data_IF_318682863541
#
_entry.id   IF_318682863541
#
_cell.length_a   1.000
_cell.length_b   1.000
_cell.length_c   1.000
_cell.angle_alpha   90.00
_cell.angle_beta   90.00
_cell.angle_gamma   90.00
#
_symmetry.space_group_name_H-M   'P 1'
#
loop_
_entity.id
_entity.type
_entity.pdbx_description
1 polymer ?
#
# COMPACT_ATOMS: atom_id res chain seq x y z
N UNK A 1 -36.41 16.92 -19.75
CA UNK A 1 -34.94 17.74 -19.62
C UNK A 1 -34.39 16.51 -19.24
N UNK A 2 -33.55 15.75 -20.07
CA UNK A 2 -32.62 14.74 -19.49
C UNK A 2 -31.37 14.79 -19.71
N UNK A 3 -30.52 15.19 -18.32
CA UNK A 3 -29.09 14.96 -18.73
C UNK A 3 -28.59 13.60 -17.85
N UNK A 4 -28.09 12.97 -19.44
CA UNK A 4 -27.36 12.18 -19.39
C UNK A 4 -25.97 12.46 -18.81
N UNK A 5 -25.23 11.43 -17.32
CA UNK A 5 -23.97 11.79 -17.59
C UNK A 5 -23.46 10.85 -17.77
N UNK A 6 -22.17 11.16 -18.59
CA UNK A 6 -21.18 10.40 -19.04
C UNK A 6 -20.35 10.14 -18.31
N UNK A 7 -20.52 8.71 -17.91
CA UNK A 7 -18.97 8.02 -16.98
C UNK A 7 -18.04 7.78 -17.36
N UNK A 8 -17.00 8.34 -16.98
CA UNK A 8 -15.49 8.45 -17.54
C UNK A 8 -15.18 7.16 -17.97
N UNK A 9 -14.35 7.46 -19.46
CA UNK A 9 -14.12 6.08 -20.23
C UNK A 9 -12.34 5.49 -19.55
N UNK A 10 -12.94 4.51 -18.34
CA UNK A 10 -11.31 3.66 -18.04
C UNK A 10 -11.32 2.76 -19.82
N UNK A 11 -9.85 3.07 -20.15
CA UNK A 11 -9.26 2.36 -21.02
C UNK A 11 -8.89 0.93 -20.18
N UNK A 12 -9.13 0.00 -20.87
CA UNK A 12 -9.30 -1.55 -20.43
C UNK A 12 -8.02 -1.86 -20.36
N UNK A 13 -7.21 -2.13 -19.60
CA UNK A 13 -6.33 -3.15 -19.18
C UNK A 13 -7.12 -4.68 -19.54
N UNK A 14 -6.36 -4.98 -20.55
CA UNK A 14 -6.74 -6.12 -20.44
C UNK A 14 -5.49 -7.16 -19.88
N UNK A 15 -6.23 -7.94 -18.51
CA UNK A 15 -5.75 -8.97 -17.66
C UNK A 15 -5.43 -10.57 -18.27
N UNK A 16 -4.31 -11.17 -18.74
CA UNK A 16 -4.14 -12.10 -18.97
C UNK A 16 -4.01 -13.12 -17.87
N UNK A 17 -4.72 -14.18 -17.60
CA UNK A 17 -4.52 -14.95 -16.62
C UNK A 17 -3.48 -15.89 -16.68
N UNK A 18 -2.32 -16.55 -15.86
CA UNK A 18 -1.49 -17.35 -15.39
C UNK A 18 -1.85 -18.62 -15.35
N UNK A 19 -0.94 -19.40 -16.13
CA UNK A 19 -1.66 -20.54 -16.13
C UNK A 19 -1.38 -21.49 -15.14
N UNK A 20 -2.41 -22.20 -14.85
CA UNK A 20 -2.36 -23.24 -13.80
C UNK A 20 -1.20 -24.11 -13.69
N UNK A 21 -0.68 -24.32 -12.18
CA UNK A 21 0.80 -25.31 -12.14
C UNK A 21 -0.50 -26.35 -11.45
N UNK A 22 -0.07 -27.42 -12.31
CA UNK A 22 -0.52 -28.95 -11.79
C UNK A 22 0.27 -29.85 -10.64
N UNK A 23 -0.43 -30.25 -9.35
CA UNK A 23 0.19 -31.07 -8.56
C UNK A 23 1.07 -32.29 -8.70
N UNK A 24 2.56 -32.21 -8.67
CA UNK A 24 2.90 -33.23 -8.98
C UNK A 24 3.58 -33.75 -7.67
N UNK A 25 3.38 -35.09 -6.92
CA UNK A 25 3.85 -35.80 -6.02
C UNK A 25 5.33 -36.38 -5.98
N UNK A 26 6.39 -36.15 -4.95
CA UNK A 26 7.37 -36.42 -4.94
C UNK A 26 7.90 -37.99 -4.66
N UNK A 27 8.87 -38.49 -5.84
CA UNK A 27 9.00 -39.80 -5.69
C UNK A 27 10.53 -39.81 -4.15
N UNK A 28 10.25 -41.02 -4.01
CA UNK A 28 10.91 -41.75 -2.39
C UNK A 28 12.72 -41.89 -2.85
N UNK A 29 13.03 -41.58 -1.37
CA UNK A 29 14.52 -41.48 -1.10
C UNK A 29 14.86 -43.04 -1.47
N UNK A 30 16.34 -42.56 -1.56
CA UNK A 30 17.03 -44.08 -1.24
C UNK A 30 18.49 -43.76 -0.77
N UNK A 31 19.04 -44.93 0.14
CA UNK A 31 19.74 -44.34 1.42
C UNK A 31 21.43 -44.14 1.71
N UNK A 32 21.66 -44.15 2.75
CA UNK A 32 22.99 -43.64 3.25
C UNK A 32 24.37 -44.01 2.49
N UNK A 33 25.88 -44.13 1.92
CA UNK A 33 26.49 -44.93 2.57
C UNK A 33 27.85 -43.70 2.08
N UNK A 34 28.58 -43.70 3.22
CA UNK A 34 29.96 -42.88 3.28
C UNK A 34 31.54 -43.24 2.27
N UNK A 35 31.88 -42.45 1.73
CA UNK A 35 33.08 -42.36 0.84
C UNK A 35 33.53 -40.90 -0.15
N UNK A 36 34.73 -40.90 -0.30
CA UNK A 36 35.93 -39.89 0.03
C UNK A 36 36.12 -39.65 -1.75
N UNK A 37 36.47 -38.06 -1.55
CA UNK A 37 37.27 -37.22 -2.13
C UNK A 37 36.81 -36.83 -3.71
N UNK A 38 36.99 -35.72 -3.92
CA UNK A 38 37.75 -35.37 -5.11
C UNK A 38 36.67 -34.28 -6.31
N UNK A 39 37.64 -33.17 -6.90
CA UNK A 39 37.01 -32.37 -7.55
C UNK A 39 36.48 -32.85 -8.86
N UNK A 40 35.51 -31.85 -9.46
CA UNK A 40 34.80 -31.23 -10.38
C UNK A 40 33.57 -30.62 -10.55
N UNK A 41 33.92 -29.19 -10.48
CA UNK A 41 32.96 -28.07 -10.49
C UNK A 41 32.64 -27.81 -12.11
N UNK A 42 31.28 -28.21 -11.80
CA UNK A 42 30.17 -28.05 -13.47
C UNK A 42 29.02 -27.20 -12.84
N UNK A 43 28.60 -26.06 -13.35
CA UNK A 43 27.59 -25.11 -13.17
C UNK A 43 26.42 -25.44 -12.64
N UNK A 44 25.71 -25.99 -11.89
CA UNK A 44 24.59 -26.26 -11.11
C UNK A 44 23.41 -25.12 -11.76
N UNK A 45 22.72 -25.58 -12.78
CA UNK A 45 21.31 -25.03 -13.13
C UNK A 45 21.04 -24.24 -12.32
N UNK A 46 20.32 -23.30 -12.61
CA UNK A 46 19.51 -22.21 -11.51
C UNK A 46 18.61 -22.08 -12.22
N UNK A 47 16.99 -23.01 -11.06
CA UNK A 47 16.37 -23.04 -10.82
C UNK A 47 15.21 -21.99 -10.94
N UNK A 48 13.87 -21.13 -11.69
CA UNK A 48 13.95 -19.82 -11.82
C UNK A 48 13.17 -18.85 -10.15
N UNK A 49 14.59 -18.58 -9.85
CA UNK A 49 14.22 -17.43 -8.88
C UNK A 49 14.00 -16.18 -9.24
N UNK A 50 12.27 -16.06 -9.47
CA UNK A 50 11.78 -14.84 -10.41
C UNK A 50 12.68 -13.96 -9.62
N UNK A 51 13.70 -12.73 -10.56
CA UNK A 51 14.38 -11.98 -10.10
C UNK A 51 13.86 -10.63 -9.48
N UNK A 52 14.13 -10.66 -7.91
CA UNK A 52 13.39 -9.82 -6.92
C UNK A 52 13.77 -8.41 -7.76
N UNK A 53 15.19 -8.16 -7.87
CA UNK A 53 15.08 -6.53 -8.40
C UNK A 53 14.83 -6.59 -9.54
N UNK A 54 15.14 -7.35 -10.34
CA UNK A 54 14.61 -7.06 -11.97
C UNK A 54 12.46 -6.93 -11.83
N UNK A 55 11.91 -6.99 -10.92
CA UNK A 55 10.64 -6.78 -11.03
C UNK A 55 10.18 -5.76 -9.98
N UNK A 56 11.39 -5.44 -8.95
CA UNK A 56 11.76 -4.19 -8.48
C UNK A 56 11.81 -2.54 -9.65
N UNK A 57 12.89 -2.81 -10.20
CA UNK A 57 12.84 -2.49 -11.32
C UNK A 57 11.97 -1.83 -12.18
N UNK A 58 11.62 -2.68 -12.73
CA UNK A 58 10.23 -2.59 -13.43
C UNK A 58 9.09 -2.00 -12.94
N UNK A 59 8.66 -2.12 -11.06
CA UNK A 59 7.69 -1.06 -10.97
C UNK A 59 8.28 -0.01 -10.48
N UNK A 60 9.52 0.42 -10.18
CA UNK A 60 9.61 1.72 -10.03
C UNK A 60 9.54 2.64 -11.65
N UNK A 61 10.12 2.12 -12.18
CA UNK A 61 9.87 2.97 -13.98
C UNK A 61 8.60 2.37 -14.66
N UNK A 62 7.25 1.92 -13.75
CA UNK A 62 6.14 1.84 -14.65
C UNK A 62 6.11 3.18 -14.51
N UNK A 63 4.35 3.21 -16.06
CA UNK A 63 4.13 4.52 -16.20
C UNK A 63 3.32 5.30 -15.33
N UNK A 64 2.84 4.58 -14.00
CA UNK A 64 2.00 4.28 -12.81
C UNK A 64 2.55 5.52 -11.66
N UNK A 65 3.97 4.88 -11.80
CA UNK A 65 4.98 5.36 -11.04
C UNK A 65 5.50 7.07 -11.32
N UNK A 66 6.32 6.85 -12.73
CA UNK A 66 6.42 8.07 -13.56
C UNK A 66 5.34 9.16 -13.22
N UNK A 67 4.04 8.59 -13.19
CA UNK A 67 2.81 10.06 -13.29
C UNK A 67 2.39 10.23 -11.73
N UNK A 68 2.70 9.65 -11.24
CA UNK A 68 2.89 9.81 -9.78
C UNK A 68 4.19 11.16 -9.37
N UNK A 69 5.42 10.23 -10.17
CA UNK A 69 6.28 11.22 -9.48
C UNK A 69 6.33 12.54 -10.45
N UNK A 70 5.73 12.72 -11.56
CA UNK A 70 5.54 13.79 -12.12
C UNK A 70 4.24 14.74 -11.37
N UNK A 71 3.90 14.64 -10.34
CA UNK A 71 3.01 15.18 -9.98
C UNK A 71 3.50 16.12 -8.73
N UNK A 72 3.89 14.64 -7.81
CA UNK A 72 4.79 15.37 -6.26
C UNK A 72 5.54 16.32 -7.17
N UNK A 73 6.96 15.97 -7.98
CA UNK A 73 7.73 16.82 -8.81
C UNK A 73 7.49 18.11 -9.52
N UNK A 74 6.18 18.68 -9.54
CA UNK A 74 5.55 19.52 -10.26
C UNK A 74 5.47 21.03 -9.53
N UNK A 75 6.26 22.17 -10.33
CA UNK A 75 6.37 23.30 -9.31
C UNK A 75 4.89 23.64 -9.44
N UNK A 76 5.05 24.58 -7.72
CA UNK A 76 3.17 25.35 -7.69
C UNK A 76 2.43 25.87 -9.03
N UNK A 77 1.15 25.34 -9.35
CA UNK A 77 0.68 25.89 -10.75
C UNK A 77 0.13 27.40 -9.70
N UNK A 78 0.75 28.45 -10.11
CA UNK A 78 0.98 29.66 -9.23
C UNK A 78 1.98 30.46 -9.85
N UNK A 79 1.72 31.83 -10.34
CA UNK A 79 3.31 32.44 -11.07
C UNK A 79 3.95 33.07 -10.16
N UNK A 80 4.20 32.45 -8.46
CA UNK A 80 4.88 33.22 -7.75
C UNK A 80 6.10 31.87 -8.02
N UNK A 81 7.40 32.67 -8.05
CA UNK A 81 8.61 31.66 -8.68
C UNK A 81 9.26 32.20 -6.93
N UNK A 82 8.46 31.40 -6.44
CA UNK A 82 9.15 30.56 -4.89
C UNK A 82 10.74 29.78 -4.78
N UNK A 83 11.70 30.32 -5.18
CA UNK A 83 12.47 29.75 -4.62
C UNK A 83 12.64 29.01 -3.36
N UNK A 84 12.67 27.73 -3.03
CA UNK A 84 12.56 26.89 -2.07
C UNK A 84 14.05 27.85 -1.12
N UNK A 85 13.37 29.09 -0.65
CA UNK A 85 13.97 29.66 0.68
C UNK A 85 13.65 29.11 2.07
N UNK A 86 15.29 28.58 2.71
CA UNK A 86 15.10 27.93 3.81
C UNK A 86 14.91 28.76 4.86
N UNK A 87 15.11 30.02 4.86
CA UNK A 87 15.34 31.35 5.70
C UNK A 87 14.10 32.36 5.66
N UNK A 88 13.01 31.80 4.87
CA UNK A 88 11.84 32.31 5.40
C UNK A 88 10.82 31.74 6.29
N UNK A 89 11.06 32.48 7.57
CA UNK A 89 9.76 31.84 9.00
C UNK A 89 8.47 31.47 8.28
N UNK A 90 8.21 30.42 8.38
CA UNK A 90 6.99 29.79 7.31
C UNK A 90 5.65 30.58 7.76
N UNK A 91 5.46 31.41 6.31
CA UNK A 91 3.67 31.06 6.58
C UNK A 91 3.06 29.59 6.18
N UNK A 92 3.04 29.13 7.59
CA UNK A 92 2.60 27.58 7.70
C UNK A 92 1.16 27.36 6.80
N UNK A 93 0.34 28.66 6.60
CA UNK A 93 -0.72 28.16 5.99
C UNK A 93 -0.65 28.00 4.42
N UNK A 94 0.03 28.45 3.78
CA UNK A 94 0.46 27.93 2.31
C UNK A 94 1.36 26.81 1.80
N UNK A 95 1.87 26.59 3.11
CA UNK A 95 3.06 24.92 2.33
C UNK A 95 1.98 23.81 2.87
N UNK A 96 1.18 24.39 3.75
CA UNK A 96 0.10 23.72 4.31
C UNK A 96 -1.03 22.86 3.15
N UNK A 97 -1.11 24.10 2.08
CA UNK A 97 -2.63 24.44 1.39
C UNK A 97 -1.75 23.82 -0.11
N UNK A 98 -0.28 23.91 -0.40
CA UNK A 98 -0.12 23.34 -1.34
C UNK A 98 0.43 21.81 -1.59
N UNK A 99 1.04 21.23 0.11
CA UNK A 99 0.63 20.37 0.29
C UNK A 99 -0.40 18.70 0.30
N UNK A 100 -1.76 19.61 0.95
CA UNK A 100 -3.01 19.19 0.73
C UNK A 100 -3.42 18.79 -0.80
N UNK A 101 -2.73 20.03 -1.52
CA UNK A 101 -3.39 19.69 -2.94
C UNK A 101 -2.51 18.92 -3.77
N UNK A 102 -1.52 18.71 -3.42
CA UNK A 102 -0.13 17.86 -3.91
C UNK A 102 -1.10 16.36 -3.83
N UNK A 103 -1.13 16.05 -2.25
CA UNK A 103 -1.54 14.93 -1.94
C UNK A 103 -2.97 14.51 -2.66
N UNK A 104 -4.24 15.45 -2.31
CA UNK A 104 -5.29 15.45 -3.51
C UNK A 104 -5.42 14.99 -5.08
N UNK A 105 -4.01 15.36 -5.63
CA UNK A 105 -4.04 15.10 -7.00
C UNK A 105 -3.34 13.95 -6.94
N UNK A 106 -2.36 13.44 -6.28
CA UNK A 106 -1.38 12.21 -6.47
C UNK A 106 -2.40 11.04 -5.99
N UNK A 107 -3.62 10.95 -5.28
CA UNK A 107 -4.22 9.93 -3.99
C UNK A 107 -5.31 9.61 -5.64
N UNK A 108 -5.32 8.74 -6.01
CA UNK A 108 -6.25 8.25 -7.09
C UNK A 108 -6.92 6.86 -6.70
N UNK A 109 -8.20 6.45 -6.67
CA UNK A 109 -9.10 7.70 -6.49
C UNK A 109 -8.77 8.97 -5.26
N UNK A 110 -9.45 9.87 -5.75
CA UNK A 110 -9.41 11.43 -4.49
C UNK A 110 -10.64 10.98 -3.71
N UNK A 111 -10.21 11.53 -2.49
CA UNK A 111 -11.14 11.85 -1.85
C UNK A 111 -12.95 12.11 -2.36
N UNK A 112 -13.15 13.10 -2.77
CA UNK A 112 -14.25 13.40 -3.45
C UNK A 112 -15.57 12.13 -3.68
N UNK A 113 -14.43 11.80 -5.05
CA UNK A 113 -14.52 10.54 -5.55
C UNK A 113 -15.05 9.33 -4.57
N UNK A 114 -14.08 8.99 -3.71
CA UNK A 114 -14.71 8.28 -2.75
C UNK A 114 -15.75 8.35 -1.80
N UNK A 115 -15.99 9.71 -1.22
CA UNK A 115 -17.23 9.88 -0.69
C UNK A 115 -18.71 10.02 -1.55
N UNK A 116 -18.36 10.76 -2.70
CA UNK A 116 -19.66 10.44 -3.31
C UNK A 116 -20.01 9.10 -3.45
N UNK A 117 -19.16 8.29 -3.99
CA UNK A 117 -19.16 6.50 -4.33
C UNK A 117 -20.01 5.83 -2.57
N UNK A 118 -19.13 6.18 -1.67
CA UNK A 118 -19.92 6.13 -0.72
C UNK A 118 -21.16 6.27 -0.05
N UNK A 119 -21.34 7.52 -0.25
CA UNK A 119 -22.86 8.22 0.13
C UNK A 119 -24.26 7.49 -0.18
N UNK A 120 -23.90 6.69 -1.69
CA UNK A 120 -24.95 5.52 -1.62
C UNK A 120 -25.31 4.36 -1.00
N UNK A 121 -24.04 4.38 -0.62
CA UNK A 121 -24.02 2.70 0.36
C UNK A 121 -24.85 2.54 2.17
N UNK A 122 -25.26 1.95 2.57
CA UNK A 122 -25.93 2.30 3.98
C UNK A 122 -25.56 3.02 4.71
N UNK A 123 -25.85 3.96 5.75
CA UNK A 123 -25.27 4.61 6.44
C UNK A 123 -24.94 3.72 7.69
N UNK A 124 -23.80 3.72 8.49
CA UNK A 124 -23.43 3.00 9.27
C UNK A 124 -23.22 1.69 9.62
N UNK A 125 -23.57 0.56 7.89
CA UNK A 125 -23.44 -0.97 7.46
C UNK A 125 -21.94 -0.60 8.65
N UNK A 126 -21.01 -2.17 9.00
CA UNK A 126 -19.98 -2.45 9.77
C UNK A 126 -19.31 -2.18 8.47
N UNK A 127 -19.66 -3.06 7.04
CA UNK A 127 -18.74 -2.74 5.45
C UNK A 127 -18.41 -0.93 5.23
N UNK A 128 -19.57 -0.05 5.72
CA UNK A 128 -19.22 1.46 5.48
C UNK A 128 -18.48 1.85 6.16
N UNK A 129 -17.92 1.45 7.28
CA UNK A 129 -17.57 1.88 8.69
C UNK A 129 -15.77 1.05 7.73
N UNK A 130 -15.59 0.31 7.92
CA UNK A 130 -14.53 -0.77 7.59
C UNK A 130 -14.02 0.05 6.10
N UNK A 131 -14.69 0.40 5.11
CA UNK A 131 -14.32 1.08 3.78
C UNK A 131 -13.86 2.37 3.84
N UNK A 132 -14.84 2.92 4.87
CA UNK A 132 -14.24 4.64 5.25
C UNK A 132 -12.70 4.47 6.20
N UNK A 133 -12.58 3.49 6.86
CA UNK A 133 -11.54 3.35 7.92
C UNK A 133 -10.77 3.41 6.90
N UNK A 134 -10.68 2.59 5.60
CA UNK A 134 -9.47 1.78 4.54
C UNK A 134 -9.16 3.17 3.90
N UNK A 135 -10.10 3.78 3.82
CA UNK A 135 -9.68 4.91 2.71
C UNK A 135 -9.05 6.25 3.73
N UNK A 136 -9.50 6.10 4.97
CA UNK A 136 -8.54 7.43 5.21
C UNK A 136 -7.55 7.25 6.13
N UNK A 137 -7.23 5.64 6.43
CA UNK A 137 -5.62 5.13 6.91
C UNK A 137 -4.93 5.25 5.44
N UNK A 138 -5.31 4.84 4.21
CA UNK A 138 -4.42 5.01 3.46
C UNK A 138 -4.32 6.46 2.94
N UNK A 139 -5.10 7.52 2.82
CA UNK A 139 -4.97 8.65 3.05
C UNK A 139 -3.80 9.28 3.92
N UNK A 140 -4.44 8.87 4.99
CA UNK A 140 -3.29 9.74 5.99
C UNK A 140 -1.57 9.27 6.41
N UNK A 141 -1.80 7.71 5.38
CA UNK A 141 -0.50 7.32 5.05
C UNK A 141 0.57 7.76 4.33
N UNK A 142 -0.61 7.84 3.22
CA UNK A 142 -0.16 8.55 1.53
C UNK A 142 0.73 10.02 2.20
N UNK A 143 0.00 10.79 3.61
CA UNK A 143 0.14 12.26 3.72
C UNK A 143 1.30 12.38 4.34
N UNK A 144 1.67 11.10 4.98
CA UNK A 144 3.42 11.01 6.00
C UNK A 144 4.25 10.60 4.70
N UNK A 145 3.92 9.70 3.79
CA UNK A 145 5.02 9.19 2.62
C UNK A 145 5.73 10.88 2.00
N UNK A 146 4.25 11.71 1.64
CA UNK A 146 4.49 13.04 1.01
C UNK A 146 5.37 14.10 1.57
N UNK A 147 5.58 14.14 3.25
CA UNK A 147 5.87 14.62 4.35
C UNK A 147 7.66 14.25 4.20
N UNK A 148 7.86 12.44 4.10
CA UNK A 148 8.81 12.00 3.79
C UNK A 148 10.15 12.18 2.59
N UNK A 149 9.10 12.37 1.59
CA UNK A 149 9.42 12.92 0.20
C UNK A 149 10.18 14.67 0.43
N UNK A 150 9.36 15.14 0.89
CA UNK A 150 9.72 16.78 1.22
C UNK A 150 11.18 16.43 1.75
N UNK A 151 11.34 15.53 3.02
CA UNK A 151 12.54 15.77 3.59
C UNK A 151 13.81 15.44 3.08
N UNK A 152 13.54 13.80 2.11
CA UNK A 152 14.27 13.85 0.90
C UNK A 152 14.62 15.24 0.15
N UNK A 153 13.97 15.89 -0.05
CA UNK A 153 14.43 16.94 -1.00
C UNK A 153 15.39 18.11 -0.31
N UNK A 154 14.48 17.96 1.14
CA UNK A 154 15.33 19.21 1.95
C UNK A 154 16.67 18.50 2.38
N UNK A 155 16.86 16.80 2.55
CA UNK A 155 18.16 16.64 2.85
C UNK A 155 19.26 16.77 1.63
N UNK A 156 18.62 16.61 0.41
CA UNK A 156 19.15 16.95 -0.78
C UNK A 156 20.12 18.59 -0.97
N UNK A 157 19.14 18.98 -0.44
CA UNK A 157 19.42 20.71 -0.45
C UNK A 157 20.48 21.42 0.47
N UNK A 158 20.19 20.72 1.73
CA UNK A 158 21.42 20.97 2.78
C UNK A 158 22.77 20.51 2.53
N UNK A 159 22.93 19.06 2.16
CA UNK A 159 23.97 18.35 1.94
C UNK A 159 24.60 18.67 0.23
N UNK A 160 24.03 19.45 -0.42
CA UNK A 160 24.37 20.12 -2.04
C UNK A 160 26.04 21.18 -2.04
N UNK A 161 25.39 22.40 -1.16
CA UNK A 161 26.73 22.92 -1.08
C UNK A 161 27.93 21.76 -0.38
N UNK A 162 27.88 20.83 0.46
CA UNK A 162 29.13 20.20 1.06
C UNK A 162 29.51 19.30 0.36
N UNK A 163 28.44 18.16 -0.98
CA UNK A 163 28.95 18.00 -1.89
C UNK A 163 29.66 18.51 -3.20
N UNK A 164 29.46 19.64 -3.35
CA UNK A 164 29.69 20.11 -4.37
C UNK A 164 31.47 21.02 -3.63
N UNK A 165 31.59 21.00 -2.60
CA UNK A 165 32.92 21.12 -2.26
C UNK A 165 33.53 19.79 -2.14
N UNK A 166 33.25 19.22 -1.74
CA UNK A 166 33.70 17.74 -1.81
C UNK A 166 34.16 17.18 -3.16
N UNK A 167 33.70 17.27 -3.92
CA UNK A 167 33.89 17.09 -5.78
C UNK A 167 34.98 17.83 -5.97
N UNK A 168 35.38 18.89 -6.07
CA UNK A 168 36.17 19.53 -5.92
C UNK A 168 37.67 19.77 -5.25
N UNK A 169 37.57 18.57 -4.22
CA UNK A 169 38.78 19.10 -3.10
C UNK A 169 39.26 17.93 -4.23
N UNK A 170 40.76 17.98 -4.37
CA UNK A 170 41.82 16.52 -4.25
C UNK A 170 41.69 15.75 -3.20
N UNK A 171 41.93 14.18 -3.91
CA UNK A 171 41.64 13.00 -3.16
C UNK A 171 42.79 13.14 -2.08
N UNK A 172 44.03 13.60 -2.08
CA UNK A 172 44.95 13.42 -1.23
C UNK A 172 45.00 14.69 -0.09
N UNK A 173 44.70 14.21 0.83
CA UNK A 173 44.92 14.29 2.53
C UNK A 173 46.03 15.22 2.26
N UNK A 174 46.90 15.25 1.88
CA UNK A 174 47.73 15.90 1.91
C UNK A 174 48.16 17.80 1.81
N UNK A 175 47.13 17.65 0.69
CA UNK A 175 47.23 19.10 0.06
C UNK A 175 46.43 20.24 0.16
N UNK A 176 45.07 20.19 1.14
CA UNK A 176 44.57 21.06 1.75
C UNK A 176 44.84 22.03 1.59
N UNK A 177 44.86 23.35 1.04
CA UNK A 177 45.14 25.01 1.35
C UNK A 177 44.50 25.47 2.59
N UNK A 178 44.95 26.54 3.27
CA UNK A 178 44.31 27.09 3.74
C UNK A 178 43.13 27.82 3.71
N UNK A 179 42.71 28.38 2.29
CA UNK A 179 41.66 29.02 1.64
C UNK A 179 40.75 27.64 1.70
N UNK A 180 41.03 26.68 0.99
CA UNK A 180 39.72 25.66 0.96
C UNK A 180 39.52 25.11 2.53
N UNK A 181 40.34 25.16 3.83
CA UNK A 181 40.09 25.07 4.85
C UNK A 181 38.83 25.95 5.53
N UNK A 182 39.28 27.12 5.44
CA UNK A 182 38.58 28.77 5.96
C UNK A 182 36.69 28.29 4.69
N UNK A 183 37.05 28.10 3.81
CA UNK A 183 35.79 27.71 2.45
C UNK A 183 34.94 26.75 3.75
N UNK A 184 35.58 25.15 3.71
CA UNK A 184 34.64 24.11 4.38
C UNK A 184 34.64 24.13 5.80
N UNK A 185 35.13 25.25 6.72
CA UNK A 185 34.60 25.84 7.92
C UNK A 185 33.36 26.81 7.82
N UNK A 186 33.46 27.97 6.63
CA UNK A 186 32.23 28.33 6.74
C UNK A 186 30.97 27.42 5.86
N UNK A 187 30.79 26.64 5.17
CA UNK A 187 30.09 25.42 5.06
C UNK A 187 29.94 24.79 5.95
N UNK A 188 30.55 24.70 6.80
CA UNK A 188 30.28 23.50 8.11
C UNK A 188 29.39 24.61 8.96
N UNK A 189 29.28 25.55 9.10
CA UNK A 189 28.79 26.68 9.92
C UNK A 189 27.27 26.71 9.17
N UNK A 190 27.13 26.64 7.98
CA UNK A 190 25.82 27.07 6.90
C UNK A 190 25.16 25.41 7.55
N UNK A 191 25.88 24.09 7.27
CA UNK A 191 25.18 23.16 7.27
C UNK A 191 24.49 22.83 8.74
N UNK A 192 25.52 23.11 10.02
CA UNK A 192 24.56 23.17 11.48
C UNK A 192 23.53 23.73 11.86
N UNK A 193 23.57 24.98 10.90
CA UNK A 193 22.37 25.45 11.70
C UNK A 193 21.24 25.07 10.58
N UNK A 194 21.10 24.13 9.89
CA UNK A 194 19.65 23.21 9.55
C UNK A 194 19.64 22.04 10.48
N UNK A 195 18.28 21.62 11.09
CA UNK A 195 18.29 20.97 11.90
C UNK A 195 17.49 19.39 10.39
N UNK A 196 17.88 18.48 11.59
CA UNK A 196 17.94 16.73 10.47
C UNK A 196 16.57 16.94 10.36
N UNK A 197 16.42 17.05 8.72
CA UNK A 197 14.73 16.76 8.12
C UNK A 197 14.34 15.55 8.53
N UNK A 198 14.99 14.83 9.06
CA UNK A 198 14.55 13.14 9.36
C UNK A 198 13.53 13.56 10.88
N UNK A 199 14.38 13.96 11.60
CA UNK A 199 13.96 14.10 13.03
C UNK A 199 11.90 14.74 12.77
N UNK A 200 11.47 13.60 13.24
CA UNK A 200 10.30 13.88 13.25
C UNK A 200 9.83 13.51 14.96
N UNK A 201 9.28 14.85 15.53
CA UNK A 201 9.27 14.45 17.06
C UNK A 201 7.89 13.03 17.39
N UNK A 202 7.22 12.69 16.33
CA UNK A 202 6.67 12.05 16.93
C UNK A 202 6.27 10.54 15.18
N UNK A 203 7.28 10.33 14.77
CA UNK A 203 7.63 9.88 13.47
C UNK A 203 7.50 8.50 14.30
N UNK A 204 8.77 7.69 15.35
CA UNK A 204 8.03 6.78 15.72
C UNK A 204 6.53 6.03 16.59
N UNK A 205 6.02 7.07 16.68
CA UNK A 205 4.41 6.80 17.17
C UNK A 205 3.82 6.87 16.15
N UNK A 206 3.69 7.66 14.90
CA UNK A 206 3.41 7.68 13.61
C UNK A 206 2.88 6.78 12.86
N UNK A 207 4.52 6.00 12.40
CA UNK A 207 4.53 4.48 11.72
C UNK A 207 4.25 3.75 12.87
N UNK A 208 3.96 3.48 14.34
CA UNK A 208 3.56 2.69 15.24
C UNK A 208 2.12 2.56 14.86
N UNK A 209 1.56 3.86 14.74
CA UNK A 209 0.36 4.47 14.95
C UNK A 209 -0.74 3.46 13.67
N UNK A 210 0.07 3.75 12.48
CA UNK A 210 -0.41 3.41 11.14
C UNK A 210 0.15 2.11 11.22
N UNK A 211 0.66 1.42 11.63
CA UNK A 211 0.79 0.10 11.79
C UNK A 211 0.00 -0.74 12.50
N UNK A 212 -0.43 0.05 13.51
CA UNK A 212 -1.26 -0.63 14.38
C UNK A 212 -2.86 -0.63 13.71
N UNK A 213 -3.14 0.64 13.04
CA UNK A 213 -4.51 0.71 11.91
C UNK A 213 -4.51 -0.15 11.10
N UNK A 214 -3.95 -0.56 9.99
CA UNK A 214 -3.46 -1.30 9.42
C UNK A 214 -3.90 -2.85 9.70
N UNK A 215 -3.30 -2.97 11.05
CA UNK A 215 -3.15 -4.50 11.53
C UNK A 215 -4.63 -4.79 11.64
N UNK A 216 -5.18 -3.49 12.66
CA UNK A 216 -6.57 -4.03 12.94
C UNK A 216 -7.54 -4.01 11.76
N UNK A 217 -7.33 -2.92 11.03
CA UNK A 217 -8.04 -3.02 9.84
C UNK A 217 -7.81 -4.80 8.80
N UNK A 218 -7.04 -4.96 8.28
CA UNK A 218 -6.58 -6.35 8.45
C UNK A 218 -7.20 -7.50 9.05
N UNK A 219 -7.21 -7.30 10.17
CA UNK A 219 -8.19 -7.84 10.96
C UNK A 219 -9.30 -8.22 10.35
N UNK A 220 -10.08 -6.74 10.61
CA UNK A 220 -11.74 -6.84 10.39
C UNK A 220 -12.27 -7.01 9.08
N UNK A 221 -11.17 -7.10 8.19
CA UNK A 221 -11.55 -7.31 7.23
C UNK A 221 -11.34 -8.88 6.69
N UNK A 222 -10.46 -9.46 7.57
CA UNK A 222 -10.51 -11.11 7.62
C UNK A 222 -11.31 -11.70 8.46
N UNK A 223 -12.00 -11.12 9.74
CA UNK A 223 -12.55 -11.46 10.06
C UNK A 223 -14.50 -11.61 9.04
N UNK A 224 -14.47 -10.14 8.20
CA UNK A 224 -15.75 -10.04 7.39
C UNK A 224 -15.61 -10.55 6.54
N UNK A 225 -14.67 -11.52 5.85
CA UNK A 225 -14.30 -12.30 4.75
C UNK A 225 -14.79 -14.24 4.86
N UNK A 226 -14.22 -14.39 6.21
CA UNK A 226 -14.58 -15.45 6.94
C UNK A 226 -16.23 -15.47 7.35
N UNK A 227 -16.62 -14.69 7.95
CA UNK A 227 -18.18 -14.30 8.43
C UNK A 227 -19.12 -14.76 6.64
N UNK A 228 -18.49 -13.80 5.57
CA UNK A 228 -19.43 -13.77 4.87
C UNK A 228 -19.22 -15.14 3.80
N UNK A 229 -17.81 -15.86 3.76
CA UNK A 229 -18.00 -17.64 3.45
C UNK A 229 -18.39 -18.44 3.98
N UNK A 230 -18.82 -18.13 5.49
CA UNK A 230 -19.80 -18.97 6.19
C UNK A 230 -21.04 -18.55 6.12
N UNK A 231 -21.59 -17.58 6.05
CA UNK A 231 -22.75 -17.41 5.65
C UNK A 231 -23.39 -17.41 4.46
N UNK A 232 -22.44 -17.53 2.97
CA UNK A 232 -22.75 -17.90 1.73
C UNK A 232 -23.04 -19.34 1.74
N UNK A 233 -22.14 -20.43 2.95
CA UNK A 233 -22.09 -21.89 2.81
C UNK A 233 -23.39 -21.96 3.49
N UNK A 234 -23.94 -21.34 4.43
CA UNK A 234 -25.30 -21.14 5.29
C UNK A 234 -26.65 -21.54 4.13
N UNK A 235 -26.59 -20.21 3.19
CA UNK A 235 -27.49 -19.93 2.34
C UNK A 235 -27.62 -20.89 1.74
N UNK A 236 -26.39 -21.98 0.89
CA UNK A 236 -26.71 -22.65 -0.48
C UNK A 236 -26.97 -23.99 0.66
N UNK A 237 -26.86 -24.28 1.78
CA UNK A 237 -26.92 -25.51 2.40
C UNK A 237 -28.36 -25.48 2.99
N UNK A 238 -28.69 -24.28 3.61
CA UNK A 238 -30.32 -24.14 3.26
C UNK A 238 -31.05 -24.08 2.17
N UNK A 239 -30.54 -23.49 0.79
CA UNK A 239 -31.40 -23.69 0.08
C UNK A 239 -31.70 -25.55 -0.87
N UNK A 240 -30.57 -25.58 -1.00
CA UNK A 240 -30.02 -26.90 -1.25
C UNK A 240 -31.05 -28.15 -0.17
N UNK A 241 -31.43 -28.08 1.38
CA UNK A 241 -32.19 -28.71 2.09
C UNK A 241 -33.55 -28.54 1.81
N UNK A 242 -33.64 -27.33 1.36
CA UNK A 242 -35.54 -26.72 1.20
C UNK A 242 -35.85 -27.58 -0.09
N UNK A 243 -35.14 -27.59 -1.40
CA UNK A 243 -34.81 -28.18 -2.70
C UNK A 243 -35.18 -29.72 -2.23
N UNK A 244 -34.42 -30.35 -1.40
CA UNK A 244 -34.50 -31.52 -1.15
C UNK A 244 -36.03 -31.82 -0.82
N UNK A 245 -36.13 -31.29 0.66
CA UNK A 245 -37.31 -31.35 1.13
C UNK A 245 -38.61 -30.96 0.66
N UNK A 246 -38.53 -30.74 -0.50
CA UNK A 246 -39.77 -30.32 -1.48
C UNK A 246 -39.79 -31.46 -2.18
N UNK A 247 -38.67 -31.68 -2.91
CA UNK A 247 -38.57 -33.28 -3.69
C UNK A 247 -38.90 -33.98 -2.84
N UNK A 248 -39.01 -34.76 -1.50
CA UNK A 248 -39.16 -35.80 -0.74
C UNK A 248 -40.85 -35.78 -0.69
N UNK A 249 -41.05 -34.14 -0.43
CA UNK A 249 -42.53 -34.19 -0.07
C UNK A 249 -43.81 -34.34 -1.81
N UNK A 250 -43.28 -34.31 -2.50
CA UNK A 250 -43.89 -34.05 -3.92
C UNK A 250 -43.92 -35.40 -4.20
N UNK A 251 -42.84 -36.09 -4.18
CA UNK A 251 -43.03 -37.85 -4.45
C UNK A 251 -43.57 -38.10 -3.37
N UNK A 252 -43.39 -38.29 -2.21
CA UNK A 252 -44.30 -38.77 -0.60
C UNK A 252 -45.70 -38.11 -1.26
N UNK A 253 -46.21 -37.03 -1.62
CA UNK A 253 -47.90 -37.10 -2.00
C UNK A 253 -47.75 -37.83 -3.57
N UNK A 254 -47.17 -38.07 -4.29
CA UNK A 254 -47.68 -38.63 -5.63
C UNK A 254 -48.03 -40.11 -5.20
N UNK A 255 -47.33 -41.04 -3.95
CA UNK A 255 -47.01 -42.26 -3.84
C UNK A 255 -48.23 -42.24 -2.87
N UNK A 256 -48.58 -41.33 -2.31
CA UNK A 256 -49.51 -41.63 -1.12
C UNK A 256 -50.95 -41.35 -2.20
N UNK A 257 -51.24 -40.56 -3.09
CA UNK A 257 -52.35 -40.23 -4.14
C UNK A 257 -52.74 -41.66 -4.95
N UNK A 258 -51.91 -42.45 -5.25
CA UNK A 258 -51.58 -43.77 -5.80
C UNK A 258 -52.22 -44.78 -5.00
N UNK A 259 -52.06 -44.77 -3.81
CA UNK A 259 -52.18 -45.79 -2.98
C UNK A 259 -54.01 -45.42 -2.64
N UNK A 260 -54.32 -44.22 -2.11
CA UNK A 260 -55.57 -44.03 -1.70
C UNK A 260 -56.23 -44.15 -3.25
N UNK A 261 -56.16 -44.52 -4.43
CA UNK A 261 -56.64 -44.50 -4.99
C UNK A 261 -57.62 -45.73 -5.71
N UNK A 262 -56.74 -46.54 -5.37
CA UNK A 262 -57.07 -48.28 -5.06
C UNK A 262 -57.76 -48.70 -4.41
N UNK A 263 -58.48 -48.05 -3.13
CA UNK A 263 -59.40 -48.28 -1.96
C UNK A 263 -60.41 -46.90 -1.93
N UNK A 264 -61.39 -47.25 -2.45
CA UNK A 264 -62.65 -46.34 -3.07
C UNK A 264 -63.30 -46.73 -1.83
N UNK A 265 -63.47 -45.80 -0.59
CA UNK A 265 -64.65 -45.66 0.08
C UNK A 265 -64.40 -44.46 1.02
N UNK A 266 -65.75 -43.60 0.80
CA UNK A 266 -65.94 -41.79 1.28
C UNK A 266 -65.15 -41.36 2.50
N UNK A 267 -64.70 -39.99 3.10
CA UNK A 267 -64.99 -39.21 4.11
C UNK A 267 -64.64 -39.13 4.94
N UNK A 268 -63.43 -38.08 4.39
CA UNK A 268 -63.04 -36.63 4.91
C UNK A 268 -62.63 -35.75 4.21
N UNK A 269 -62.93 -34.60 3.93
CA UNK A 269 -62.59 -33.68 3.68
C UNK A 269 -62.34 -32.78 4.97
N UNK A 270 -61.25 -32.04 4.47
CA UNK A 270 -60.30 -30.94 5.62
C UNK A 270 -59.53 -31.92 6.09
N UNK A 271 -57.94 -31.76 5.86
CA UNK A 271 -56.89 -30.97 6.03
C UNK A 271 -56.21 -30.59 4.54
N UNK A 272 -56.63 -29.48 3.42
CA UNK A 272 -55.59 -29.19 2.92
C UNK A 272 -55.04 -28.23 3.42
N UNK A 273 -54.23 -28.38 4.06
CA UNK A 273 -53.38 -27.26 4.88
C UNK A 273 -52.51 -27.28 4.07
N UNK A 274 -52.44 -26.58 2.77
CA UNK A 274 -51.45 -26.63 2.33
C UNK A 274 -50.09 -25.76 3.19
N UNK A 275 -48.95 -26.29 3.00
CA UNK A 275 -48.08 -25.94 3.52
C UNK A 275 -47.85 -24.61 2.74
N UNK A 276 -48.47 -23.77 2.15
CA UNK A 276 -48.57 -22.04 1.96
C UNK A 276 -48.56 -21.87 3.21
N UNK A 277 -47.15 -21.90 3.86
CA UNK A 277 -46.58 -21.10 4.95
C UNK A 277 -45.96 -20.21 4.10
N UNK A 278 -46.74 -18.68 3.90
CA UNK A 278 -46.49 -17.60 3.42
C UNK A 278 -45.39 -17.65 2.40
N UNK A 279 -45.54 -16.80 1.14
CA UNK A 279 -44.55 -16.07 0.44
C UNK A 279 -43.84 -15.34 1.27
N UNK A 280 -44.06 -14.91 2.29
CA UNK A 280 -43.35 -13.98 3.18
C UNK A 280 -42.53 -14.34 3.62
N UNK A 281 -42.19 -15.88 3.97
CA UNK A 281 -41.26 -16.64 5.17
C UNK A 281 -39.77 -17.12 3.92
N UNK A 282 -40.09 -17.25 2.95
CA UNK A 282 -38.85 -17.52 2.01
C UNK A 282 -37.44 -16.54 1.78
N UNK A 283 -36.60 -15.94 2.59
CA UNK A 283 -35.78 -15.14 2.46
C UNK A 283 -35.24 -15.58 1.10
N UNK A 284 -35.48 -14.17 0.23
CA UNK A 284 -34.76 -14.73 -1.03
C UNK A 284 -33.35 -15.26 -1.40
N UNK A 285 -33.43 -16.56 -1.29
CA UNK A 285 -32.07 -16.90 -0.69
C UNK A 285 -30.64 -16.96 -2.04
N UNK A 286 -31.16 -16.47 -3.42
CA UNK A 286 -30.16 -15.69 -4.18
C UNK A 286 -29.97 -14.44 -4.17
N UNK A 287 -31.17 -13.60 -3.78
CA UNK A 287 -30.76 -12.21 -3.58
C UNK A 287 -29.96 -11.80 -2.34
N UNK A 288 -30.28 -12.68 -1.11
CA UNK A 288 -29.09 -12.84 0.13
C UNK A 288 -27.69 -13.10 -0.12
N UNK A 289 -27.66 -14.54 -0.77
CA UNK A 289 -26.23 -14.74 -1.45
C UNK A 289 -25.71 -13.98 -2.09
N UNK A 290 -26.53 -13.35 -3.57
CA UNK A 290 -25.68 -12.39 -4.14
C UNK A 290 -25.18 -11.06 -3.20
N UNK A 291 -26.48 -10.89 -1.99
CA UNK A 291 -25.51 -9.37 -1.10
C UNK A 291 -24.44 -9.61 -0.56
N UNK A 292 -24.27 -10.81 -0.20
CA UNK A 292 -22.99 -11.26 0.24
C UNK A 292 -22.16 -11.68 -0.51
N UNK A 293 -21.90 -12.11 -1.42
CA UNK A 293 -20.94 -12.03 -2.73
C UNK A 293 -20.60 -10.68 -2.44
N UNK A 294 -21.33 -9.92 -3.03
CA UNK A 294 -21.25 -8.50 -3.15
C UNK A 294 -19.89 -8.08 -1.98
N UNK A 295 -20.64 -8.32 -1.04
CA UNK A 295 -19.62 -7.70 0.24
C UNK A 295 -18.07 -8.60 0.34
N UNK A 296 -18.30 -10.14 -0.08
CA UNK A 296 -16.75 -10.56 -0.27
C UNK A 296 -15.95 -10.20 -1.10
N UNK A 297 -16.44 -9.71 -2.07
CA UNK A 297 -15.57 -8.58 -3.25
C UNK A 297 -15.31 -7.69 -3.03
N UNK A 298 -15.75 -6.80 -2.12
CA UNK A 298 -14.99 -5.68 -1.77
C UNK A 298 -14.60 -5.70 -0.55
N UNK A 299 -14.61 -6.51 0.53
CA UNK A 299 -13.46 -7.18 1.54
C UNK A 299 -12.18 -7.60 0.32
N UNK A 300 -12.12 -8.64 0.05
CA UNK A 300 -10.89 -9.47 -0.93
C UNK A 300 -10.67 -8.15 -1.63
N UNK A 301 -10.96 -7.21 -2.37
CA UNK A 301 -10.78 -6.03 -3.08
C UNK A 301 -9.94 -4.79 -1.87
N UNK A 302 -10.38 -4.97 -0.63
CA UNK A 302 -9.97 -4.33 0.44
C UNK A 302 -8.78 -4.74 0.92
N UNK A 303 -8.70 -6.46 1.04
CA UNK A 303 -7.62 -7.53 1.54
C UNK A 303 -6.16 -7.26 0.63
N UNK A 304 -6.26 -6.82 -0.95
CA UNK A 304 -5.48 -6.79 -1.51
C UNK A 304 -4.55 -5.79 -1.06
N UNK A 305 -5.38 -4.76 -0.52
CA UNK A 305 -4.06 -3.36 0.10
C UNK A 305 -3.37 -3.96 1.74
N UNK A 306 -3.80 -4.99 1.93
CA UNK A 306 -2.89 -5.26 3.54
C UNK A 306 -1.70 -5.76 2.95
N UNK A 307 -1.01 -5.80 1.93
CA UNK A 307 0.21 -6.19 1.44
C UNK A 307 1.49 -5.02 1.89
N UNK A 308 0.26 -3.73 2.27
CA UNK A 308 1.23 -2.53 1.99
C UNK A 308 2.12 -2.23 3.27
N UNK A 309 1.88 -3.02 4.41
CA UNK A 309 2.31 -3.06 5.50
C UNK A 309 3.91 -3.35 5.60
N UNK A 310 4.15 -3.94 4.40
CA UNK A 310 5.87 -4.33 4.57
C UNK A 310 6.32 -3.31 3.50
N UNK A 311 5.70 -2.62 2.76
CA UNK A 311 6.14 -1.28 2.23
C UNK A 311 6.59 -0.33 3.37
N UNK A 312 6.35 -0.07 4.34
CA UNK A 312 5.76 0.70 5.32
C UNK A 312 7.39 0.48 6.52
N UNK A 313 6.90 -0.78 6.15
CA UNK A 313 8.52 -1.12 7.63
C UNK A 313 9.82 -1.11 6.75
N UNK A 314 9.93 -1.04 5.11
CA UNK A 314 11.44 -0.95 5.21
C UNK A 314 11.29 0.81 4.50
N UNK A 315 10.09 1.88 4.43
CA UNK A 315 10.32 3.17 4.73
C UNK A 315 10.67 4.11 5.98
N UNK A 316 10.00 3.02 6.97
CA UNK A 316 10.46 3.42 8.69
C UNK A 316 12.03 2.88 8.72
N UNK A 317 12.56 1.67 8.35
CA UNK A 317 13.99 1.49 8.10
C UNK A 317 14.92 2.08 7.53
N UNK A 318 14.40 2.87 6.32
CA UNK A 318 15.22 3.97 5.71
C UNK A 318 15.06 5.51 6.47
N UNK A 319 14.23 5.55 7.03
CA UNK A 319 13.84 6.67 7.85
C UNK A 319 14.99 6.98 8.71
N UNK A 320 14.76 5.91 9.63
CA UNK A 320 15.75 5.83 10.94
C UNK A 320 17.52 5.63 10.49
N UNK A 321 17.44 4.95 9.70
CA UNK A 321 18.70 4.82 9.27
C UNK A 321 19.49 6.27 8.68
N UNK A 322 18.58 6.91 7.50
CA UNK A 322 19.02 8.70 7.55
C UNK A 322 19.23 9.77 8.43
N UNK A 323 17.77 9.21 9.35
CA UNK A 323 17.93 9.64 10.34
C UNK A 323 19.23 10.15 11.15
N UNK A 324 19.91 8.63 11.80
CA UNK A 324 21.10 8.59 12.12
C UNK A 324 22.44 9.03 11.68
N UNK A 325 22.50 8.67 9.95
CA UNK A 325 23.43 9.01 9.08
C UNK A 325 23.41 10.87 9.11
N UNK A 326 22.05 11.25 9.16
CA UNK A 326 21.98 13.00 9.36
C UNK A 326 22.78 13.62 10.88
N UNK A 327 22.38 12.38 11.73
CA UNK A 327 22.95 13.08 12.44
C UNK A 327 24.18 12.45 13.36
N UNK A 328 24.81 11.53 12.77
CA UNK A 328 26.11 11.08 12.67
C UNK A 328 27.30 12.30 12.16
N UNK A 329 26.72 12.84 10.79
CA UNK A 329 27.36 14.10 9.65
C UNK A 329 27.73 14.91 10.61
N UNK A 330 26.56 14.99 11.25
CA UNK A 330 26.15 16.85 12.01
C UNK A 330 27.51 16.42 13.07
N UNK A 331 27.09 15.46 13.61
CA UNK A 331 28.16 15.44 14.92
C UNK A 331 29.59 15.27 14.52
N UNK A 332 29.88 15.05 13.05
CA UNK A 332 31.99 15.65 12.88
C UNK A 332 31.87 16.72 12.40
N UNK A 333 30.59 17.21 11.70
CA UNK A 333 31.06 18.72 11.53
C UNK A 333 31.05 19.58 12.90
N UNK A 334 30.30 19.19 13.91
CA UNK A 334 30.27 20.18 15.25
C UNK A 334 31.80 19.81 15.58
N UNK A 335 32.40 18.83 15.54
CA UNK A 335 33.39 17.95 16.11
C UNK A 335 34.73 19.10 15.18
N UNK A 336 34.43 19.12 14.23
CA UNK A 336 35.46 19.98 13.17
C UNK A 336 35.26 21.57 14.05
N UNK A 337 33.71 22.41 13.95
CA UNK A 337 33.77 23.56 14.43
C UNK A 337 34.38 24.10 15.43
N UNK A 338 34.16 23.24 16.76
CA UNK A 338 34.95 23.28 17.59
C UNK A 338 36.58 23.70 18.08
N UNK A 339 37.04 23.18 16.56
CA UNK A 339 38.15 23.05 16.35
C UNK A 339 38.74 24.17 15.92
N UNK A 340 37.79 25.19 15.34
CA UNK A 340 38.19 26.34 14.17
C UNK A 340 37.95 25.96 13.31
N UNK A 341 39.09 26.92 12.67
CA UNK A 341 39.71 26.82 11.13
C UNK A 341 40.93 25.95 11.07
N UNK A 342 41.37 25.03 12.18
CA UNK A 342 42.45 23.98 11.57
C UNK A 342 42.45 22.68 11.14
N UNK A 343 43.35 22.92 10.11
CA UNK A 343 43.44 22.09 8.93
C UNK A 343 43.25 20.27 9.03
N UNK A 344 43.38 19.65 10.24
CA UNK A 344 43.24 18.47 10.30
C UNK A 344 41.77 17.56 10.72
N UNK A 345 41.22 18.72 11.83
CA UNK A 345 40.19 18.36 12.37
C UNK A 345 38.90 18.36 10.50
N UNK A 346 39.57 19.63 10.22
CA UNK A 346 38.43 19.66 8.70
C UNK A 346 38.54 18.63 7.65
N UNK A 347 40.14 18.37 7.41
CA UNK A 347 40.38 17.69 6.60
C UNK A 347 39.63 15.81 6.54
N UNK A 348 39.48 15.48 8.12
CA UNK A 348 38.90 14.27 8.75
C UNK A 348 37.79 14.39 8.40
N UNK A 349 36.87 15.72 8.65
CA UNK A 349 35.59 15.43 8.51
C UNK A 349 35.50 15.61 6.90
N UNK A 350 35.98 15.87 6.32
CA UNK A 350 35.47 16.00 4.38
C UNK A 350 36.12 14.70 3.75
N UNK A 351 36.66 14.33 4.50
CA UNK A 351 37.27 12.57 4.32
C UNK A 351 36.33 11.78 4.65
N UNK A 352 35.83 11.85 5.69
CA UNK A 352 34.39 10.82 6.09
C UNK A 352 33.57 11.40 5.34
N UNK A 353 32.99 12.41 5.28
CA UNK A 353 32.01 12.61 4.42
C UNK A 353 31.75 12.54 2.76
N UNK A 354 32.83 12.44 2.37
CA UNK A 354 33.38 11.72 1.43
C UNK A 354 32.93 10.06 1.16
N UNK A 355 33.91 9.69 2.19
CA UNK A 355 33.34 8.03 2.25
C UNK A 355 31.84 7.76 2.15
N UNK A 356 31.23 8.39 3.19
CA UNK A 356 29.66 8.10 3.57
C UNK A 356 28.95 8.46 2.18
N UNK A 357 29.10 9.63 1.42
CA UNK A 357 27.81 10.16 0.41
C UNK A 357 27.46 9.12 -0.44
N UNK A 358 28.39 8.42 -1.38
CA UNK A 358 27.54 7.15 -2.06
C UNK A 358 26.85 6.41 -1.42
N UNK A 359 26.95 5.87 -0.12
CA UNK A 359 25.62 5.28 0.62
C UNK A 359 24.42 5.87 1.13
N UNK A 360 25.07 7.29 1.61
CA UNK A 360 24.41 8.02 1.77
C UNK A 360 22.87 9.02 0.29
N UNK A 361 23.73 8.96 -0.60
CA UNK A 361 23.10 9.44 -1.57
C UNK A 361 22.15 8.15 -1.94
N UNK A 362 22.65 6.83 -1.92
CA UNK A 362 21.48 5.95 -2.06
C UNK A 362 20.36 5.31 -1.52
N UNK A 363 21.00 5.55 -0.07
CA UNK A 363 19.59 5.86 0.81
C UNK A 363 18.44 6.45 0.41
N UNK A 364 18.89 7.67 0.06
CA UNK A 364 17.76 8.61 -0.52
C UNK A 364 17.03 8.50 -1.52
N UNK A 365 17.94 7.58 -2.51
CA UNK A 365 17.50 7.20 -3.60
C UNK A 365 16.12 6.20 -3.39
N UNK A 366 16.91 5.03 -2.79
CA UNK A 366 15.71 4.14 -2.13
C UNK A 366 14.99 4.21 -1.73
N UNK A 367 14.63 5.39 -0.64
CA UNK A 367 13.58 6.09 -0.08
C UNK A 367 12.59 6.69 -1.04
N UNK A 368 13.13 7.20 -1.49
CA UNK A 368 12.37 8.32 -2.56
C UNK A 368 11.33 7.22 -3.53
N UNK A 369 12.09 5.98 -4.26
CA UNK A 369 11.75 4.70 -5.07
C UNK A 369 10.54 4.33 -3.92
N UNK A 370 10.77 3.61 -2.69
CA UNK A 370 9.91 3.13 -1.75
C UNK A 370 8.72 3.93 -1.97
N UNK A 371 8.87 5.35 -1.57
CA UNK A 371 7.58 5.89 -1.59
C UNK A 371 7.22 6.27 -2.61
N UNK A 372 7.55 6.57 -3.84
CA UNK A 372 6.62 6.31 -5.60
C UNK A 372 5.54 4.95 -5.24
N UNK A 373 6.58 3.68 -5.31
CA UNK A 373 6.03 2.46 -5.45
C UNK A 373 4.69 2.46 -4.19
N UNK A 374 5.27 2.88 -3.11
CA UNK A 374 4.11 2.96 -1.95
C UNK A 374 2.56 4.07 -2.66
N UNK A 375 2.76 4.71 -3.20
CA UNK A 375 1.56 5.41 -3.66
C UNK A 375 1.05 4.56 -4.99
N UNK A 376 2.04 4.12 -5.75
CA UNK A 376 1.30 3.43 -6.76
C UNK A 376 0.30 2.05 -5.99
N UNK A 377 1.00 1.34 -5.32
CA UNK A 377 0.20 0.47 -4.38
C UNK A 377 -0.93 0.60 -4.18
N UNK A 378 -1.17 2.21 -3.37
CA UNK A 378 -2.16 2.50 -2.56
C UNK A 378 -3.23 2.65 -3.79
N UNK A 379 -3.03 3.62 -4.72
CA UNK A 379 -3.91 4.08 -5.48
C UNK A 379 -4.45 3.01 -6.70
N UNK A 380 -3.69 1.79 -7.28
CA UNK A 380 -3.76 0.56 -7.26
C UNK A 380 -5.12 -0.07 -6.57
N UNK A 381 -5.10 -0.05 -5.28
CA UNK A 381 -5.94 -0.83 -4.46
C UNK A 381 -6.66 -0.18 -4.04
N UNK A 382 -6.89 1.23 -3.77
CA UNK A 382 -7.85 2.05 -3.62
C UNK A 382 -9.20 2.38 -5.05
N UNK A 383 -8.02 1.93 -6.06
CA UNK A 383 -9.04 1.96 -7.33
C UNK A 383 -9.75 0.97 -7.85
N UNK A 384 -9.43 -0.03 -7.52
CA UNK A 384 -9.99 -1.84 -7.44
C UNK A 384 -11.26 -1.76 -6.01
N UNK A 385 -10.65 -0.77 -5.09
CA UNK A 385 -11.73 -1.01 -4.33
C UNK A 385 -12.92 -0.27 -4.32
N UNK A 386 -12.65 0.72 -5.19
CA UNK A 386 -13.76 1.97 -5.69
C UNK A 386 -14.54 1.37 -6.68
N UNK A 387 -13.71 0.53 -7.26
CA UNK A 387 -14.26 -0.23 -8.23
C UNK A 387 -15.66 -0.98 -7.91
N UNK A 388 -14.89 -1.93 -7.31
CA UNK A 388 -16.22 -2.60 -6.38
C UNK A 388 -17.30 -2.31 -5.65
N UNK A 389 -16.89 -1.16 -4.95
CA UNK A 389 -17.67 -0.66 -4.08
C UNK A 389 -19.09 -0.29 -5.45
N UNK A 390 -18.71 0.91 -6.62
CA UNK A 390 -19.44 1.42 -7.48
C UNK A 390 -20.35 0.39 -8.42
N UNK A 391 -18.87 -0.89 -8.79
CA UNK A 391 -20.09 -1.90 -9.79
C UNK A 391 -21.16 -2.40 -8.99
N UNK A 392 -21.34 -2.56 -7.62
CA UNK A 392 -22.52 -2.96 -6.51
C UNK A 392 -23.17 -2.06 -6.19
N UNK A 393 -23.32 -0.94 -6.56
CA UNK A 393 -24.23 0.18 -6.26
C UNK A 393 -25.32 0.23 -7.07
N UNK A 394 -25.47 -0.57 -8.54
CA UNK A 394 -26.73 -0.58 -9.13
C UNK A 394 -27.25 -1.86 -9.12
N UNK A 395 -27.24 -2.79 -7.76
CA UNK A 395 -27.74 -3.92 -7.44
C UNK A 395 -28.27 -4.00 -6.10
#
# INVERSE_FOLDING_TARGET
MNRMLECISFKSLTLTPPPSSSITTPPPLPPHSQGNSTEATTPATSSPTANVSREFDLAVHANSCNEIRSIIQAPPRGGELHYFDPNRESDHENDSSHHRQVLAQVLQPDRQSIREALHSHTPHSTLTRLLTNYFDHSESTCDLCLLLHNSVLRTRYIYSTLYDLIAVLPDDSGSLSKHHCDRAYDIFVEFDQHDNPFFFPHAPRNFANIRRSFSELKQQIESGRSKSHSRIRLIRRATNGCVMCLIVTTVGVLVSTVFFTTHAVAGCAAIAAAPFCSNRCIPHPKKSERKELVRLKQLDAAAKSTYVVNDLDTIDSLVDRLQTAVEGDKALVRFALQRGRERHPIQEVLKQLRKNQPSFQHQLEDLEEHIFLFFNTINKARSSLLQEICLHRIL
#
